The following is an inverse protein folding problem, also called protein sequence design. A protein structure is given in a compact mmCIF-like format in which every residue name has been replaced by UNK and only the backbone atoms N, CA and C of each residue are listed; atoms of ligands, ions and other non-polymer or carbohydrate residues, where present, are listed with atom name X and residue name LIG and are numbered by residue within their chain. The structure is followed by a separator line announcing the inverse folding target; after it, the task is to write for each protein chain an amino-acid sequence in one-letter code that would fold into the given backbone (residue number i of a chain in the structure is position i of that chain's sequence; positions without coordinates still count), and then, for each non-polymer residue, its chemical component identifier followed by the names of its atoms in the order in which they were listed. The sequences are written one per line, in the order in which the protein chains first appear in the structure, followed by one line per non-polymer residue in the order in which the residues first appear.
data_IF_433943970556
#
_entry.id   IF_433943970556
#
_cell.length_a   1.000
_cell.length_b   1.000
_cell.length_c   1.000
_cell.angle_alpha   90.00
_cell.angle_beta   90.00
_cell.angle_gamma   90.00
#
_symmetry.space_group_name_H-M   'P 1'
#
loop_
_entity.id
_entity.type
_entity.pdbx_description
1 polymer ?
#
# COMPACT_ATOMS: atom_id res chain seq x y z
N UNK A 1 -10.51 27.73 4.53
CA UNK A 1 -9.65 26.82 4.94
C UNK A 1 -8.53 27.24 4.22
N UNK A 2 -7.27 27.21 4.93
CA UNK A 2 -5.64 27.31 4.72
C UNK A 2 -5.47 26.39 3.59
N UNK A 3 -4.83 26.38 2.76
CA UNK A 3 -4.38 25.60 1.40
C UNK A 3 -3.63 24.43 2.36
N UNK A 4 -3.89 23.21 1.88
CA UNK A 4 -3.25 21.89 1.81
C UNK A 4 -2.09 21.67 1.14
N UNK A 5 -0.80 22.01 2.08
CA UNK A 5 0.31 21.71 1.78
C UNK A 5 0.29 20.29 0.47
N UNK A 6 1.69 20.33 -0.32
CA UNK A 6 2.00 18.90 -0.91
C UNK A 6 1.83 18.12 -0.32
N UNK A 7 3.22 17.97 0.85
CA UNK A 7 3.69 17.34 1.85
C UNK A 7 2.45 16.90 2.77
N UNK A 8 1.03 17.71 3.07
CA UNK A 8 -0.23 17.16 3.73
C UNK A 8 -1.01 16.32 2.53
N UNK A 9 -1.05 16.49 1.23
CA UNK A 9 -1.36 15.38 0.57
C UNK A 9 -1.25 14.50 0.29
N UNK A 10 0.41 14.00 0.19
CA UNK A 10 1.11 12.94 0.00
C UNK A 10 0.65 12.25 1.42
N UNK A 11 0.51 12.53 2.36
CA UNK A 11 0.05 12.21 3.50
C UNK A 11 -1.50 11.41 3.75
N UNK A 12 -2.44 12.56 3.32
CA UNK A 12 -3.71 11.97 2.53
C UNK A 12 -3.62 11.00 1.92
N UNK A 13 -3.01 10.83 0.94
CA UNK A 13 -2.40 9.66 -0.08
C UNK A 13 -1.80 8.51 0.98
N UNK A 14 -1.04 8.27 1.37
CA UNK A 14 -0.28 7.63 1.99
C UNK A 14 -1.46 6.94 3.17
N UNK A 15 -1.85 7.62 4.01
CA UNK A 15 -3.02 7.31 4.67
C UNK A 15 -4.13 5.88 3.97
N UNK A 16 -4.33 6.54 3.04
CA UNK A 16 -5.66 6.34 2.15
C UNK A 16 -5.30 4.96 1.77
N UNK A 17 -4.11 4.76 1.30
CA UNK A 17 -3.64 3.59 0.49
C UNK A 17 -3.77 2.30 2.00
N UNK A 18 -3.08 2.51 2.48
CA UNK A 18 -2.30 1.85 3.70
C UNK A 18 -3.96 1.60 4.54
N UNK A 19 -4.94 2.36 4.52
CA UNK A 19 -6.00 2.40 5.50
C UNK A 19 -7.17 1.46 4.89
N UNK A 20 -6.97 1.99 3.13
CA UNK A 20 -7.63 0.76 2.66
C UNK A 20 -6.99 -0.61 2.67
N UNK A 21 -5.99 -0.91 2.33
CA UNK A 21 -5.54 -2.57 2.61
C UNK A 21 -5.58 -3.00 4.05
N UNK A 22 -5.55 -2.00 4.97
CA UNK A 22 -6.01 -3.00 6.64
C UNK A 22 -7.52 -3.20 5.99
N UNK A 23 -8.22 -1.94 6.23
CA UNK A 23 -10.10 -2.50 6.15
C UNK A 23 -10.39 -3.60 4.93
N UNK A 24 -9.38 -3.93 3.92
CA UNK A 24 -10.10 -5.05 3.10
C UNK A 24 -9.53 -6.27 3.77
N UNK A 25 -7.38 -6.13 4.61
CA UNK A 25 -7.46 -7.55 4.94
C UNK A 25 -8.14 -7.64 6.12
N UNK A 26 -8.81 -6.60 6.96
CA UNK A 26 -9.43 -7.29 8.10
C UNK A 26 -10.50 -7.50 7.60
N UNK A 27 -11.63 -7.29 6.68
CA UNK A 27 -13.05 -7.61 6.95
C UNK A 27 -13.56 -8.84 5.31
N UNK A 28 -12.17 -8.74 4.96
CA UNK A 28 -12.52 -9.90 3.64
C UNK A 28 -11.34 -10.91 3.60
N UNK A 29 -10.41 -10.93 4.09
CA UNK A 29 -9.16 -12.04 3.82
C UNK A 29 -10.06 -13.10 4.77
N UNK A 30 -10.29 -14.59 4.22
CA UNK A 30 -10.58 -15.72 4.87
C UNK A 30 -9.40 -16.26 6.32
N UNK A 31 -9.88 -17.10 6.99
CA UNK A 31 -8.91 -17.61 8.26
C UNK A 31 -7.63 -18.66 7.29
N UNK A 32 -7.86 -19.03 5.71
CA UNK A 32 -7.22 -19.87 5.39
C UNK A 32 -6.45 -18.92 4.84
N UNK A 33 -6.65 -17.69 4.11
CA UNK A 33 -5.61 -16.60 3.85
C UNK A 33 -4.89 -16.03 5.09
N UNK A 34 -5.67 -15.70 5.91
CA UNK A 34 -4.52 -15.25 7.29
C UNK A 34 -3.23 -16.65 7.37
N UNK A 35 -3.51 -18.03 7.64
CA UNK A 35 -2.85 -18.96 7.46
C UNK A 35 -1.71 -19.00 7.07
N UNK A 36 -2.19 -18.53 5.28
CA UNK A 36 -0.82 -18.65 4.52
C UNK A 36 0.03 -17.62 4.42
N UNK A 37 -0.45 -16.06 4.90
CA UNK A 37 0.13 -14.94 4.90
C UNK A 37 1.24 -15.66 6.50
N UNK A 38 0.52 -16.04 7.46
CA UNK A 38 1.67 -16.67 8.75
C UNK A 38 2.51 -17.02 8.27
N UNK A 39 2.11 -18.12 6.86
CA UNK A 39 3.58 -19.11 6.61
C UNK A 39 4.50 -18.13 5.96
N UNK A 40 4.00 -17.41 4.87
CA UNK A 40 4.94 -16.58 4.71
C UNK A 40 5.70 -15.72 5.35
N UNK A 41 5.15 -14.94 6.58
CA UNK A 41 6.20 -14.33 7.51
C UNK A 41 6.56 -15.31 8.01
N UNK A 42 6.65 -16.36 8.78
CA UNK A 42 7.57 -17.03 9.43
C UNK A 42 8.88 -17.34 8.55
N UNK A 43 8.50 -17.79 6.99
CA UNK A 43 9.65 -18.34 5.99
C UNK A 43 10.44 -17.00 5.63
N UNK A 44 9.96 -15.56 5.51
CA UNK A 44 10.51 -14.40 5.24
C UNK A 44 11.49 -14.27 6.70
N UNK A 45 10.84 -14.44 7.82
CA UNK A 45 11.75 -14.10 9.08
C UNK A 45 13.05 -15.50 8.99
N UNK A 46 12.48 -16.67 8.89
CA UNK A 46 13.72 -17.57 8.28
C UNK A 46 14.67 -17.24 7.49
N UNK A 47 14.26 -16.85 6.57
CA UNK A 47 15.02 -15.84 5.40
C UNK A 47 16.09 -14.73 5.66
N UNK A 48 15.45 -13.55 6.36
CA UNK A 48 15.95 -12.49 7.03
C UNK A 48 17.15 -13.09 8.08
N UNK A 49 16.80 -14.10 8.84
CA UNK A 49 17.61 -14.30 10.29
C UNK A 49 18.79 -15.13 9.46
N UNK A 50 18.98 -15.46 8.36
CA UNK A 50 20.01 -15.72 7.54
C UNK A 50 20.98 -14.71 7.25
N UNK A 51 20.37 -13.88 6.88
CA UNK A 51 21.17 -12.68 6.31
C UNK A 51 21.49 -11.46 7.31
N UNK A 52 20.91 -11.21 8.49
CA UNK A 52 21.38 -10.89 9.71
C UNK A 52 20.67 -11.12 10.93
N UNK A 53 20.85 -10.53 12.21
CA UNK A 53 20.19 -10.69 12.89
C UNK A 53 20.17 -9.07 13.87
N UNK A 54 20.70 -7.90 13.10
CA UNK A 54 20.76 -7.00 13.39
C UNK A 54 19.41 -5.60 13.42
N UNK A 55 18.89 -6.05 14.64
CA UNK A 55 17.50 -5.04 14.78
C UNK A 55 17.12 -4.54 13.87
N UNK A 56 18.22 -3.32 12.93
CA UNK A 56 17.60 -2.07 12.93
C UNK A 56 17.42 -2.29 11.12
N UNK A 57 18.14 -3.98 11.16
CA UNK A 57 17.90 -4.39 9.63
C UNK A 57 16.82 -5.05 9.46
N UNK A 58 16.17 -5.69 10.28
CA UNK A 58 15.12 -6.60 10.24
C UNK A 58 14.25 -6.12 9.24
N UNK A 59 13.47 -5.27 9.56
CA UNK A 59 11.85 -4.48 9.10
C UNK A 59 12.89 -3.97 7.29
N UNK A 60 13.83 -3.97 7.15
CA UNK A 60 14.12 -3.23 5.98
C UNK A 60 14.22 -5.03 4.74
N UNK A 61 15.00 -5.63 5.61
CA UNK A 61 15.09 -6.89 4.64
C UNK A 61 13.45 -7.94 4.79
N UNK A 62 12.70 -7.54 5.94
CA UNK A 62 11.44 -8.12 5.68
C UNK A 62 10.84 -7.48 4.48
N UNK A 63 10.98 -6.28 4.49
CA UNK A 63 9.96 -5.55 3.63
C UNK A 63 10.75 -5.83 2.11
N UNK A 64 11.78 -5.91 1.98
CA UNK A 64 12.39 -6.25 0.77
C UNK A 64 12.15 -7.90 0.32
N UNK A 65 12.43 -8.48 0.91
CA UNK A 65 11.99 -9.84 0.79
C UNK A 65 10.30 -10.08 0.14
N UNK A 66 9.69 -9.29 0.53
CA UNK A 66 8.06 -9.74 0.87
C UNK A 66 8.10 -8.81 -0.90
N UNK A 67 8.61 -8.13 -0.99
CA UNK A 67 8.67 -6.63 -2.04
C UNK A 67 9.21 -7.75 -3.13
N UNK A 68 10.26 -8.60 -3.16
CA UNK A 68 10.77 -9.87 -4.53
C UNK A 68 10.01 -10.55 -4.46
N UNK A 69 8.94 -11.14 -3.38
CA UNK A 69 8.01 -12.15 -3.59
C UNK A 69 7.33 -11.94 -4.23
N UNK A 70 6.31 -10.29 -4.02
CA UNK A 70 5.38 -9.79 -4.67
C UNK A 70 5.82 -10.38 -6.21
N UNK A 71 6.70 -9.51 -6.40
CA UNK A 71 7.52 -9.34 -7.99
C UNK A 71 7.20 -11.48 -8.49
N UNK A 72 7.73 -12.13 -7.97
CA UNK A 72 7.85 -13.22 -8.06
C UNK A 72 6.40 -13.87 -8.65
N UNK A 73 5.61 -13.76 -7.58
CA UNK A 73 4.39 -14.23 -7.67
C UNK A 73 3.06 -13.76 -8.86
N UNK A 74 3.69 -12.70 -9.12
CA UNK A 74 2.86 -11.71 -10.11
C UNK A 74 3.34 -12.40 -11.84
N UNK A 75 2.48 -11.41 -12.21
CA UNK A 75 2.54 -11.91 -13.80
C UNK A 75 2.44 -13.10 -14.20
N UNK A 76 1.37 -13.92 -14.31
CA UNK A 76 1.16 -15.43 -14.43
C UNK A 76 -0.14 -15.31 -15.82
N UNK A 77 0.76 -14.25 -16.96
CA UNK A 77 0.02 -13.70 -17.62
C UNK A 77 -0.24 -14.37 -19.22
N UNK A 78 0.71 -15.13 -19.59
CA UNK A 78 0.34 -16.11 -20.26
C UNK A 78 -0.83 -16.68 -20.38
N UNK A 79 -1.70 -17.13 -19.13
CA UNK A 79 -3.55 -17.12 -19.43
C UNK A 79 -4.37 -15.72 -19.65
N UNK A 80 -3.62 -14.68 -19.07
CA UNK A 80 -4.23 -13.55 -19.80
C UNK A 80 -4.04 -13.28 -21.08
N UNK A 81 -3.32 -13.42 -21.52
CA UNK A 81 -2.34 -12.64 -23.01
C UNK A 81 -3.03 -13.52 -23.93
N UNK A 82 -3.34 -14.54 -23.76
CA UNK A 82 -3.69 -16.15 -24.62
C UNK A 82 -5.20 -15.55 -25.13
N UNK A 83 -5.91 -15.03 -23.56
CA UNK A 83 -7.24 -14.42 -23.87
C UNK A 83 -7.32 -13.48 -24.56
N UNK A 84 -6.74 -12.45 -24.53
CA UNK A 84 -6.36 -11.05 -25.70
C UNK A 84 -6.13 -11.27 -26.68
N UNK A 85 -5.88 -12.26 -27.16
CA UNK A 85 -5.74 -12.53 -28.57
C UNK A 85 -6.67 -11.65 -29.69
N UNK A 86 -5.87 -11.20 -29.96
CA UNK A 86 -6.47 -10.30 -31.78
C UNK A 86 -5.54 -9.75 -32.39
N UNK A 87 -5.43 -9.92 -33.62
CA UNK A 87 -5.07 -10.23 -35.15
C UNK A 87 -3.51 -9.70 -35.19
N UNK A 88 -2.92 -9.59 -34.14
CA UNK A 88 -0.98 -9.91 -33.34
C UNK A 88 -0.94 -10.67 -33.00
N UNK A 89 -0.05 -12.00 -33.20
CA UNK A 89 0.02 -12.89 -32.59
C UNK A 89 1.36 -12.91 -31.86
N UNK A 90 1.98 -11.87 -30.48
CA UNK A 90 3.20 -12.45 -29.87
C UNK A 90 3.09 -14.16 -29.63
N UNK A 91 4.10 -15.03 -29.92
CA UNK A 91 4.35 -16.06 -29.66
C UNK A 91 4.33 -16.20 -27.90
N UNK A 92 3.61 -17.39 -27.20
CA UNK A 92 3.95 -17.71 -25.86
C UNK A 92 5.44 -17.13 -25.16
N UNK A 93 6.76 -17.98 -25.88
CA UNK A 93 7.60 -18.09 -25.71
C UNK A 93 7.96 -16.55 -26.00
N UNK A 94 8.03 -15.64 -26.30
CA UNK A 94 8.35 -14.37 -26.39
C UNK A 94 7.82 -14.25 -25.40
N UNK A 95 6.75 -14.22 -24.97
CA UNK A 95 5.85 -13.35 -24.19
C UNK A 95 6.57 -13.45 -22.56
N UNK A 96 7.01 -15.08 -22.65
CA UNK A 96 7.44 -15.69 -21.53
C UNK A 96 9.01 -15.16 -20.88
N UNK A 97 9.91 -14.82 -22.32
CA UNK A 97 11.12 -14.04 -22.26
C UNK A 97 10.93 -12.72 -21.59
N UNK A 98 10.22 -12.52 -22.01
CA UNK A 98 9.75 -10.72 -21.41
C UNK A 98 9.15 -10.65 -20.34
N UNK A 99 8.45 -11.77 -19.68
CA UNK A 99 8.01 -11.22 -18.31
C UNK A 99 8.99 -11.73 -17.01
N UNK A 100 9.62 -12.71 -17.67
CA UNK A 100 11.40 -13.29 -17.09
C UNK A 100 12.23 -12.29 -17.22
N UNK A 101 12.39 -11.05 -18.39
CA UNK A 101 13.24 -10.34 -18.00
C UNK A 101 13.33 -9.44 -17.59
N UNK A 102 11.38 -8.87 -17.24
CA UNK A 102 11.24 -7.67 -16.43
C UNK A 102 11.37 -8.06 -14.87
N UNK A 103 11.28 -9.30 -14.62
CA UNK A 103 10.87 -9.96 -12.94
C UNK A 103 12.59 -9.75 -12.91
N UNK A 104 13.51 -10.56 -13.53
CA UNK A 104 15.34 -10.57 -13.60
C UNK A 104 15.74 -8.89 -13.49
N UNK A 105 15.15 -7.80 -14.29
CA UNK A 105 15.67 -6.17 -14.11
C UNK A 105 15.42 -5.94 -12.80
N UNK A 106 14.27 -5.94 -12.30
CA UNK A 106 13.57 -6.01 -11.17
C UNK A 106 14.09 -6.20 -9.49
N UNK A 107 14.92 -7.84 -9.72
CA UNK A 107 15.42 -8.53 -8.48
C UNK A 107 16.53 -7.30 -8.41
N UNK A 108 17.38 -7.12 -9.73
CA UNK A 108 18.85 -6.82 -9.79
C UNK A 108 18.49 -5.31 -9.12
N UNK A 109 17.08 -4.50 -9.54
CA UNK A 109 17.02 -3.26 -8.68
C UNK A 109 17.00 -3.05 -7.32
N UNK A 110 15.99 -3.93 -7.05
CA UNK A 110 15.62 -4.56 -5.43
C UNK A 110 17.14 -4.82 -4.70
N UNK A 111 17.99 -5.52 -5.45
CA UNK A 111 19.39 -5.91 -4.87
C UNK A 111 20.24 -4.72 -4.91
N UNK A 112 20.25 -3.33 -5.64
CA UNK A 112 20.97 -2.63 -5.30
C UNK A 112 20.06 -1.78 -4.71
N UNK A 113 18.62 -1.22 -4.40
CA UNK A 113 18.26 -0.70 -3.43
C UNK A 113 18.59 -1.26 -1.90
N UNK A 114 18.11 -2.75 -1.47
CA UNK A 114 18.51 -3.31 -0.83
C UNK A 114 20.24 -2.92 0.09
N UNK A 115 20.90 -2.91 -0.77
CA UNK A 115 22.36 -2.64 -0.80
C UNK A 115 23.15 -1.53 -0.07
N UNK A 116 21.61 0.13 -0.60
CA UNK A 116 22.33 1.26 0.00
C UNK A 116 22.00 1.01 1.74
N UNK A 117 21.30 -0.02 2.68
CA UNK A 117 21.01 -0.25 3.84
C UNK A 117 22.67 -1.03 4.42
N UNK A 118 23.45 -1.49 3.60
CA UNK A 118 24.67 -1.65 4.11
C UNK A 118 24.46 -3.82 4.02
N UNK A 119 23.47 -3.98 3.43
CA UNK A 119 22.99 -5.34 2.85
C UNK A 119 23.89 -6.27 1.60
N UNK A 120 24.49 -6.58 1.53
CA UNK A 120 25.16 -7.89 0.64
C UNK A 120 24.17 -8.36 -0.30
N UNK A 121 23.90 -7.71 -1.32
CA UNK A 121 23.41 -8.38 -2.72
C UNK A 121 23.73 -10.09 -2.70
N UNK A 122 24.62 -10.56 -2.70
CA UNK A 122 24.38 -12.04 -2.82
C UNK A 122 23.59 -12.86 -1.61
N UNK A 123 24.34 -12.34 -0.20
CA UNK A 123 22.76 -12.77 0.62
C UNK A 123 21.62 -12.58 0.33
N UNK A 124 21.04 -11.41 0.17
CA UNK A 124 19.66 -11.22 -0.19
C UNK A 124 19.22 -11.73 -1.45
N UNK A 125 19.96 -11.91 -2.44
CA UNK A 125 19.74 -12.88 -3.69
C UNK A 125 19.52 -14.16 -3.60
N UNK A 126 20.44 -14.47 -3.01
CA UNK A 126 20.76 -15.94 -2.44
C UNK A 126 19.03 -16.65 -1.54
N UNK A 127 18.33 -15.30 -0.76
CA UNK A 127 17.01 -15.67 0.20
C UNK A 127 16.53 -15.53 -0.67
N UNK A 128 16.22 -14.37 -1.42
CA UNK A 128 15.41 -14.17 -2.87
C UNK A 128 14.56 -15.34 -3.64
N UNK A 129 15.81 -15.98 -3.98
CA UNK A 129 15.89 -17.12 -4.87
C UNK A 129 14.85 -18.54 -4.29
N UNK A 130 15.60 -18.66 -3.32
CA UNK A 130 15.09 -19.70 -1.71
C UNK A 130 13.39 -19.70 -1.91
N UNK A 131 13.33 -18.38 -1.26
CA UNK A 131 11.87 -18.37 -0.86
C UNK A 131 10.77 -18.20 -2.44
N UNK A 132 11.61 -17.55 -3.30
CA UNK A 132 10.45 -18.09 -4.45
C UNK A 132 10.82 -19.08 -5.39
N UNK A 133 11.70 -20.09 -5.04
CA UNK A 133 11.44 -21.39 -5.30
C UNK A 133 10.57 -22.39 -4.45
N UNK A 134 10.46 -22.01 -2.95
CA UNK A 134 9.27 -23.05 -1.81
C UNK A 134 7.85 -21.59 -2.57
N UNK A 135 7.96 -21.39 -2.67
CA UNK A 135 6.45 -21.04 -3.75
C UNK A 135 6.05 -21.04 -5.15
N UNK A 136 7.00 -21.90 -5.58
CA UNK A 136 6.66 -22.24 -6.67
C UNK A 136 5.77 -22.96 -6.94
N UNK A 137 4.67 -23.31 -8.16
CA UNK A 137 3.76 -24.12 -8.36
C UNK A 137 3.07 -23.96 -7.21
N UNK A 138 3.10 -23.28 -5.85
CA UNK A 138 1.86 -23.04 -5.03
C UNK A 138 0.99 -22.07 -5.52
N UNK A 139 -0.56 -22.80 -5.42
CA UNK A 139 -1.45 -21.99 -5.86
C UNK A 139 -1.51 -20.41 -4.61
N UNK A 140 -1.52 -18.99 -4.54
CA UNK A 140 -1.38 -18.66 -4.20
C UNK A 140 -2.62 -17.61 -4.73
N UNK A 141 -3.97 -17.40 -4.07
CA UNK A 141 -4.95 -16.42 -4.53
C UNK A 141 -4.07 -14.97 -5.21
N UNK A 142 -5.05 -14.62 -6.25
CA UNK A 142 -5.01 -12.69 -6.61
C UNK A 142 -5.28 -11.66 -4.98
N UNK A 143 -6.06 -12.21 -4.48
CA UNK A 143 -6.65 -11.82 -2.77
C UNK A 143 -5.33 -11.81 -2.00
N UNK A 144 -4.30 -12.69 -2.18
CA UNK A 144 -3.29 -12.54 -1.05
C UNK A 144 -1.93 -12.28 -2.09
N UNK A 145 -1.83 -12.61 -3.03
CA UNK A 145 -0.77 -12.42 -4.16
C UNK A 145 -0.46 -11.09 -4.69
N UNK A 146 -1.84 -10.38 -4.92
CA UNK A 146 -1.87 -9.01 -5.61
C UNK A 146 -1.50 -8.05 -4.55
N UNK A 147 -1.08 -7.04 -4.78
CA UNK A 147 -0.19 -5.75 -3.32
C UNK A 147 0.00 -6.30 -1.89
N UNK A 148 1.11 -7.76 -2.00
CA UNK A 148 1.37 -8.83 -1.05
C UNK A 148 2.34 -7.85 0.31
N UNK A 149 2.67 -6.99 -0.84
CA UNK A 149 3.27 -5.64 0.53
C UNK A 149 2.74 -5.08 1.34
N UNK A 150 1.37 -4.32 0.86
CA UNK A 150 0.60 -3.35 1.40
C UNK A 150 -0.04 -4.18 2.23
N UNK A 151 -0.94 -6.16 1.66
CA UNK A 151 -1.60 -6.57 2.48
C UNK A 151 -0.85 -7.39 4.12
N UNK A 152 0.60 -7.36 3.58
CA UNK A 152 1.63 -8.23 4.51
C UNK A 152 2.15 -7.05 5.50
N UNK A 153 1.69 -6.05 5.38
CA UNK A 153 2.44 -4.83 6.39
C UNK A 153 0.71 -4.41 7.18
N UNK A 154 -0.35 -4.61 6.39
CA UNK A 154 -1.55 -4.60 7.19
C UNK A 154 -1.97 -6.04 8.08
N UNK A 155 -1.73 -6.47 8.26
CA UNK A 155 -1.65 -7.85 8.68
C UNK A 155 -0.73 -8.00 10.07
N UNK A 156 0.47 -7.61 9.51
CA UNK A 156 1.47 -8.13 10.97
C UNK A 156 1.70 -6.15 11.21
N UNK A 157 1.27 -5.40 10.77
CA UNK A 157 1.53 -4.30 11.52
C UNK A 157 0.28 -2.95 11.11
N UNK A 158 -1.02 -3.60 11.45
CA UNK A 158 -2.35 -2.99 11.71
C UNK A 158 -2.40 -1.52 11.45
N UNK A 159 -1.13 -1.20 13.17
CA UNK A 159 -1.67 0.59 13.15
C UNK A 159 0.02 1.08 12.67
N UNK A 160 -0.01 1.33 12.07
CA UNK A 160 0.96 2.06 11.42
C UNK A 160 1.10 3.07 10.93
N UNK A 161 -0.54 3.39 9.87
CA UNK A 161 -0.80 4.39 9.52
C UNK A 161 -1.45 5.13 10.56
N UNK A 162 -2.29 4.77 11.91
CA UNK A 162 -2.44 5.74 12.90
C UNK A 162 -1.36 6.25 13.92
N UNK A 163 -0.05 5.47 13.51
CA UNK A 163 1.19 5.80 14.38
C UNK A 163 2.39 6.41 13.37
N UNK A 164 2.20 6.61 11.79
CA UNK A 164 2.46 7.54 11.29
C UNK A 164 2.32 8.38 11.44
N UNK A 165 0.59 8.74 10.77
CA UNK A 165 -0.11 9.85 11.00
C UNK A 165 0.55 10.88 12.90
N UNK A 166 0.72 9.86 13.65
CA UNK A 166 0.85 10.59 14.98
C UNK A 166 2.00 11.20 15.31
N UNK A 167 3.16 10.47 14.44
CA UNK A 167 4.54 10.72 14.68
C UNK A 167 4.76 12.18 13.55
N UNK A 168 3.62 11.91 12.38
CA UNK A 168 3.85 13.54 11.47
C UNK A 168 3.31 14.73 12.69
N UNK A 169 2.22 14.43 13.29
CA UNK A 169 1.93 15.46 14.09
C UNK A 169 2.64 16.08 15.29
N UNK A 170 3.30 14.70 15.97
CA UNK A 170 4.41 15.51 16.96
C UNK A 170 5.60 16.42 16.19
N UNK A 171 6.02 16.11 15.02
CA UNK A 171 6.87 16.58 14.20
C UNK A 171 6.23 17.65 13.68
N UNK A 172 5.27 18.30 13.63
CA UNK A 172 4.38 19.54 13.11
C UNK A 172 4.08 19.58 12.18
N UNK A 173 4.38 18.36 11.09
CA UNK A 173 4.11 18.79 9.57
C UNK A 173 2.71 18.31 9.90
N UNK A 174 1.91 17.81 10.53
CA UNK A 174 0.34 17.51 10.35
C UNK A 174 -0.17 18.28 11.60
N UNK A 175 -1.51 18.89 11.31
CA UNK A 175 -2.17 19.42 12.20
C UNK A 175 -3.65 18.99 12.61
N UNK A 176 -4.09 18.12 13.88
CA UNK A 176 -4.63 17.41 14.27
C UNK A 176 -5.60 17.77 15.54
N UNK A 177 -6.89 18.58 15.57
CA UNK A 177 -7.53 19.35 16.65
C UNK A 177 -7.71 18.08 17.71
N UNK A 178 -7.49 16.90 16.97
CA UNK A 178 -8.42 15.36 17.59
C UNK A 178 -7.11 14.91 18.73
N UNK A 179 -5.79 15.18 17.87
CA UNK A 179 -4.76 14.25 18.41
C UNK A 179 -3.61 15.21 19.34
N UNK A 180 -3.57 14.69 20.93
CA UNK A 180 -2.70 15.00 21.78
C UNK A 180 -1.32 14.55 21.33
N UNK A 181 -0.71 15.74 21.03
CA UNK A 181 0.48 15.63 21.13
C UNK A 181 1.30 15.11 21.75
N UNK A 182 2.15 13.54 21.47
CA UNK A 182 3.10 13.26 22.49
C UNK A 182 4.32 13.03 22.07
N UNK A 183 5.87 13.95 22.77
CA UNK A 183 7.12 13.79 22.22
C UNK A 183 7.43 12.81 22.60
N UNK A 184 7.13 11.95 23.35
CA UNK A 184 7.55 10.49 24.17
C UNK A 184 7.46 9.24 23.54
N UNK A 185 6.25 9.49 22.33
CA UNK A 185 6.10 7.89 21.69
C UNK A 185 7.23 7.86 20.26
N UNK A 186 8.11 7.06 20.43
CA UNK A 186 8.73 6.67 19.65
C UNK A 186 8.14 5.44 18.42
N UNK A 187 7.57 6.26 17.75
CA UNK A 187 6.95 5.85 16.61
C UNK A 187 7.51 5.69 15.18
N UNK A 188 8.81 6.42 15.21
CA UNK A 188 10.19 5.97 14.39
C UNK A 188 10.00 4.75 13.70
N UNK A 189 9.68 3.23 13.99
CA UNK A 189 9.78 2.45 13.43
C UNK A 189 8.62 2.40 12.48
N UNK A 190 7.70 2.94 12.98
CA UNK A 190 6.27 2.75 11.75
C UNK A 190 6.42 3.86 11.04
N UNK A 191 6.95 4.70 11.19
CA UNK A 191 7.50 5.68 10.21
C UNK A 191 8.47 4.82 8.82
N UNK A 192 9.42 4.22 9.34
CA UNK A 192 10.24 3.19 8.31
C UNK A 192 9.71 2.63 7.58
N UNK A 193 8.35 1.35 8.41
CA UNK A 193 8.16 0.43 7.78
C UNK A 193 7.16 1.25 6.72
N UNK A 194 6.40 2.66 6.78
CA UNK A 194 5.28 3.34 5.62
C UNK A 194 6.47 3.61 5.03
N UNK A 195 7.70 4.23 5.16
CA UNK A 195 8.52 4.87 4.28
C UNK A 195 9.01 4.02 3.37
N UNK A 196 9.35 2.78 3.70
CA UNK A 196 9.93 1.38 3.07
C UNK A 196 8.71 1.04 2.10
N UNK A 197 7.35 0.77 2.40
CA UNK A 197 5.86 0.81 1.26
C UNK A 197 6.01 1.93 0.38
N UNK A 198 6.36 3.05 0.84
CA UNK A 198 6.33 3.47 -0.21
C UNK A 198 7.31 3.98 -1.38
N UNK A 199 8.41 3.56 -0.94
CA UNK A 199 10.02 3.29 -1.61
C UNK A 199 9.05 2.10 -2.74
N UNK A 200 8.63 1.09 -1.97
CA UNK A 200 7.53 0.36 -3.05
C UNK A 200 6.93 0.53 -4.48
N UNK A 201 5.84 1.43 -3.56
CA UNK A 201 4.80 2.22 -4.51
C UNK A 201 5.40 3.10 -5.43
N UNK A 202 6.64 4.28 -5.37
CA UNK A 202 7.19 4.78 -6.21
C UNK A 202 8.43 3.54 -7.25
N UNK A 203 8.73 2.98 -6.65
CA UNK A 203 9.36 1.87 -7.76
C UNK A 203 8.65 1.34 -8.68
N UNK A 204 7.21 0.52 -8.14
CA UNK A 204 6.54 0.36 -9.13
C UNK A 204 5.80 0.96 -10.40
N UNK A 205 5.37 2.56 -9.94
CA UNK A 205 5.52 3.50 -11.00
C UNK A 205 6.54 3.35 -12.05
N UNK A 206 8.08 3.62 -11.13
CA UNK A 206 9.27 3.46 -12.51
C UNK A 206 9.12 2.52 -13.05
N UNK A 207 8.97 1.41 -12.30
CA UNK A 207 9.06 -0.12 -12.68
C UNK A 207 8.25 -0.31 -14.57
N UNK A 208 6.61 0.09 -13.92
CA UNK A 208 6.03 0.19 -15.16
C UNK A 208 5.91 1.00 -16.36
N UNK A 209 6.96 1.76 -16.43
CA UNK A 209 7.20 2.81 -17.47
C UNK A 209 8.92 2.54 -17.98
N UNK A 210 9.85 2.25 -16.80
CA UNK A 210 11.22 2.23 -17.68
C UNK A 210 11.92 0.39 -17.37
N UNK A 211 10.91 -0.63 -16.97
CA UNK A 211 11.13 -1.78 -17.18
C UNK A 211 10.71 -2.73 -18.43
N UNK A 212 9.51 -2.30 -18.59
CA UNK A 212 8.24 -2.66 -19.27
C UNK A 212 9.82 -2.74 -20.60
N UNK A 213 9.63 -3.98 -21.43
CA UNK A 213 10.30 -3.87 -22.79
C UNK A 213 9.43 -3.23 -24.15
N UNK A 214 9.96 -2.10 -24.43
CA UNK A 214 9.49 -1.69 -25.38
C UNK A 214 8.41 -1.30 -26.34
N UNK A 215 7.49 -1.22 -26.85
CA UNK A 215 7.16 -0.99 -27.68
C UNK A 215 6.14 0.01 -27.94
N UNK A 216 6.78 0.97 -28.85
CA UNK A 216 6.70 2.35 -29.42
C UNK A 216 7.16 3.30 -28.55
N UNK A 217 8.00 3.92 -28.69
CA UNK A 217 8.44 5.51 -28.53
C UNK A 217 7.41 6.59 -28.23
N UNK A 218 5.87 6.37 -28.50
CA UNK A 218 4.58 6.84 -28.85
C UNK A 218 3.95 6.63 -27.46
N UNK A 219 3.84 7.37 -26.74
CA UNK A 219 2.43 7.46 -25.60
C UNK A 219 1.70 8.15 -26.00
N UNK A 220 0.60 7.54 -26.71
CA UNK A 220 -1.08 8.30 -27.45
C UNK A 220 -1.50 8.91 -25.98
N UNK A 221 -1.27 10.19 -25.88
CA UNK A 221 -2.39 10.83 -25.21
C UNK A 221 -3.46 11.38 -25.88
N UNK A 222 -4.79 10.89 -25.51
CA UNK A 222 -5.59 11.00 -25.97
C UNK A 222 -6.65 12.13 -25.49
N UNK A 223 -6.96 13.10 -26.26
CA UNK A 223 -7.80 14.39 -25.93
C UNK A 223 -9.17 13.82 -24.60
N UNK A 224 -9.52 14.32 -23.88
CA UNK A 224 -10.60 14.02 -23.07
C UNK A 224 -11.44 14.02 -23.62
N UNK A 225 -12.74 13.47 -23.80
CA UNK A 225 -13.54 13.35 -24.18
C UNK A 225 -14.66 14.96 -24.06
N UNK A 226 -15.11 15.32 -24.78
CA UNK A 226 -16.09 16.68 -24.64
C UNK A 226 -17.32 16.71 -23.56
N UNK A 227 -17.45 15.40 -23.27
CA UNK A 227 -19.10 15.43 -22.57
C UNK A 227 -18.86 14.70 -21.19
N UNK A 228 -17.12 14.58 -20.89
CA UNK A 228 -17.23 14.23 -19.24
C UNK A 228 -17.35 15.54 -18.79
N UNK A 229 -17.23 15.15 -17.62
CA UNK A 229 -17.27 16.37 -16.06
C UNK A 229 -16.34 16.95 -15.93
N UNK A 230 -16.02 18.21 -15.96
CA UNK A 230 -14.64 19.15 -16.12
C UNK A 230 -13.73 18.94 -14.49
N UNK A 231 -14.10 18.07 -13.64
CA UNK A 231 -13.27 17.72 -13.01
C UNK A 231 -12.86 16.49 -13.03
N UNK A 232 -13.59 15.43 -13.78
CA UNK A 232 -12.80 14.50 -14.46
C UNK A 232 -11.95 14.36 -15.49
N UNK A 233 -12.03 15.63 -16.20
CA UNK A 233 -11.11 16.04 -17.36
C UNK A 233 -9.44 16.70 -16.85
N UNK A 234 -10.17 17.65 -15.63
CA UNK A 234 -9.13 18.04 -15.07
C UNK A 234 -7.74 16.91 -14.45
N UNK A 235 -8.52 15.88 -13.57
CA UNK A 235 -7.70 14.42 -13.12
C UNK A 235 -6.87 13.65 -14.74
N UNK A 236 -7.72 13.97 -15.50
CA UNK A 236 -7.04 13.23 -16.84
C UNK A 236 -5.91 14.27 -17.00
N UNK A 237 -5.81 15.13 -17.36
CA UNK A 237 -4.75 16.25 -17.51
C UNK A 237 -3.76 15.91 -16.43
N UNK A 238 -4.45 16.45 -15.27
CA UNK A 238 -3.45 16.28 -13.91
C UNK A 238 -2.31 14.72 -14.65
N UNK A 239 -3.14 13.67 -14.80
CA UNK A 239 -2.17 12.37 -14.82
C UNK A 239 -1.08 12.57 -15.95
N UNK A 240 -1.34 13.28 -17.14
CA UNK A 240 -0.98 13.24 -18.10
C UNK A 240 0.68 14.26 -17.96
N UNK A 241 0.38 15.32 -17.30
CA UNK A 241 0.81 16.37 -16.66
C UNK A 241 2.55 15.77 -15.89
N UNK A 242 2.16 14.49 -15.09
CA UNK A 242 2.41 13.79 -13.69
C UNK A 242 3.41 12.73 -14.85
N UNK A 243 3.06 11.82 -15.91
CA UNK A 243 3.84 11.38 -16.54
C UNK A 243 4.54 11.77 -17.34
N UNK A 244 4.45 13.24 -17.80
CA UNK A 244 5.24 14.16 -19.00
C UNK A 244 6.48 14.52 -17.60
N UNK A 245 6.16 15.22 -16.65
CA UNK A 245 7.09 15.78 -15.80
C UNK A 245 8.02 14.32 -14.92
N UNK A 246 7.54 13.41 -15.20
CA UNK A 246 8.51 12.35 -14.22
C UNK A 246 8.79 11.21 -15.24
N UNK A 247 8.24 10.85 -16.05
CA UNK A 247 8.64 9.78 -16.36
C UNK A 247 9.68 10.28 -17.79
N UNK A 248 9.24 11.45 -18.33
CA UNK A 248 9.50 11.13 -19.87
C UNK A 248 10.87 12.59 -19.57
N UNK A 249 10.88 13.38 -18.49
CA UNK A 249 12.07 14.17 -18.47
C UNK A 249 13.67 13.61 -17.55
N UNK A 250 13.34 12.89 -18.19
CA UNK A 250 14.93 11.62 -18.07
C UNK A 250 15.49 11.32 -16.81
N UNK A 251 15.14 11.53 -15.83
CA UNK A 251 15.18 11.35 -14.50
C UNK A 251 14.99 9.74 -13.88
N UNK A 252 14.23 9.43 -14.12
CA UNK A 252 13.41 8.19 -14.08
C UNK A 252 14.14 7.44 -12.69
N UNK A 253 13.26 8.30 -11.66
CA UNK A 253 13.98 8.70 -10.17
C UNK A 253 13.44 7.48 -9.44
N UNK A 254 14.27 6.56 -9.48
CA UNK A 254 14.37 5.32 -8.22
C UNK A 254 14.80 6.09 -7.20
N UNK A 255 13.48 6.52 -6.47
CA UNK A 255 13.33 6.69 -4.98
C UNK A 255 14.01 6.15 -4.17
N UNK A 256 15.14 6.34 -3.10
CA UNK A 256 14.98 5.25 -2.23
C UNK A 256 15.14 5.78 -0.93
N UNK A 257 14.62 5.23 0.32
CA UNK A 257 14.41 5.93 1.36
C UNK A 257 15.69 5.17 1.90
N UNK A 258 16.31 6.43 2.69
CA UNK A 258 17.30 5.95 4.16
C UNK A 258 16.65 6.37 5.40
N UNK A 259 17.35 6.20 6.14
CA UNK A 259 17.31 7.04 7.27
C UNK A 259 18.93 7.42 7.45
N UNK A 260 18.28 8.88 6.77
CA UNK A 260 19.57 10.24 6.39
C UNK A 260 20.45 10.88 7.40
N UNK A 261 20.86 11.17 7.73
CA UNK A 261 21.83 11.82 8.79
C UNK A 261 21.09 13.24 9.16
N UNK A 262 19.85 13.27 8.12
CA UNK A 262 19.15 14.67 8.65
C UNK A 262 18.25 14.49 9.77
N UNK A 263 17.83 15.15 10.69
CA UNK A 263 17.02 15.27 12.13
C UNK A 263 15.62 14.83 11.51
N UNK A 264 14.89 14.11 12.30
CA UNK A 264 13.39 13.02 12.19
C UNK A 264 12.63 14.25 11.24
N UNK A 265 12.34 15.79 11.04
CA UNK A 265 11.53 16.26 10.48
C UNK A 265 11.96 16.29 9.17
N UNK A 266 13.50 16.79 8.94
CA UNK A 266 14.01 16.87 7.37
C UNK A 266 13.52 15.54 6.62
N UNK A 267 13.77 14.19 7.21
CA UNK A 267 13.80 12.85 7.11
C UNK A 267 12.42 12.89 6.62
N UNK A 268 11.37 13.47 7.29
CA UNK A 268 9.97 12.92 6.84
C UNK A 268 9.57 13.80 5.75
N UNK A 269 10.02 14.94 5.86
CA UNK A 269 9.38 15.99 5.05
C UNK A 269 10.30 15.68 3.28
N UNK A 270 11.46 15.23 3.68
CA UNK A 270 12.08 14.70 2.05
C UNK A 270 11.26 13.12 1.59
N UNK A 271 11.17 12.54 2.55
CA UNK A 271 9.92 11.49 2.04
C UNK A 271 8.64 11.99 1.40
N UNK A 272 8.20 13.07 2.21
CA UNK A 272 6.79 13.40 1.67
C UNK A 272 6.57 14.33 0.41
N UNK A 273 8.02 14.93 0.22
CA UNK A 273 8.05 15.42 -1.19
C UNK A 273 8.48 14.43 -2.46
N UNK A 274 9.36 13.47 -2.27
CA UNK A 274 9.06 12.55 -3.16
C UNK A 274 8.43 11.69 -3.59
N UNK A 275 6.98 11.26 -2.24
CA UNK A 275 5.96 10.97 -2.35
C UNK A 275 4.93 12.06 -3.36
N UNK A 276 4.33 13.02 -2.99
CA UNK A 276 3.94 14.09 -3.71
C UNK A 276 4.36 14.33 -5.35
N UNK A 277 5.46 13.99 -5.36
CA UNK A 277 6.02 14.13 -7.03
C UNK A 277 6.42 13.13 -7.50
N UNK A 278 6.65 11.48 -6.66
CA UNK A 278 6.61 10.48 -7.86
C UNK A 278 5.51 9.61 -7.51
N UNK A 279 4.99 9.85 -6.47
CA UNK A 279 3.42 8.62 -6.24
C UNK A 279 2.00 10.07 -6.69
N UNK A 280 1.07 9.49 -7.12
CA UNK A 280 -0.35 9.93 -7.32
C UNK A 280 -1.65 8.42 -6.62
N UNK A 281 -2.17 9.01 -5.66
CA UNK A 281 -2.79 8.05 -5.23
C UNK A 281 -4.38 8.42 -5.50
N UNK A 282 -4.90 7.37 -6.11
CA UNK A 282 -6.90 8.34 -6.07
C UNK A 282 -7.61 7.96 -4.96
N UNK A 283 -7.42 8.67 -4.19
CA UNK A 283 -8.33 8.02 -2.71
C UNK A 283 -9.60 7.58 -2.26
N UNK A 284 -9.49 6.31 -2.03
CA UNK A 284 -11.15 6.02 -1.66
C UNK A 284 -12.21 6.84 -0.27
N UNK A 285 -11.24 7.14 0.55
CA UNK A 285 -11.91 7.47 1.34
C UNK A 285 -11.19 9.43 1.28
N UNK A 286 -12.50 9.94 1.13
CA UNK A 286 -11.93 11.26 0.22
C UNK A 286 -12.47 12.26 1.78
N UNK A 287 -12.02 13.38 1.75
CA UNK A 287 -12.43 14.67 2.34
C UNK A 287 -11.23 14.86 3.19
N UNK A 288 -10.99 15.85 4.30
CA UNK A 288 -10.48 16.53 4.72
C UNK A 288 -9.25 15.69 5.89
N UNK A 289 -8.31 16.10 6.32
CA UNK A 289 -7.77 15.50 7.36
C UNK A 289 -8.36 15.17 8.74
N UNK A 290 -9.25 16.00 9.31
CA UNK A 290 -10.24 15.92 10.42
C UNK A 290 -10.72 14.97 10.63
N UNK A 291 -11.05 14.06 9.48
CA UNK A 291 -11.71 12.67 9.31
C UNK A 291 -11.06 11.62 9.58
N UNK A 292 -9.78 11.56 9.54
CA UNK A 292 -8.97 10.51 9.81
C UNK A 292 -8.83 9.63 10.84
N UNK A 293 -9.34 10.63 11.91
CA UNK A 293 -9.54 9.67 13.22
C UNK A 293 -11.04 9.21 13.80
N UNK A 294 -12.04 9.69 12.35
CA UNK A 294 -13.18 8.76 12.19
C UNK A 294 -12.76 7.45 12.01
N UNK A 295 -12.18 7.67 10.12
CA UNK A 295 -11.71 6.16 9.47
C UNK A 295 -10.81 5.48 9.76
N UNK A 296 -10.21 5.55 11.43
CA UNK A 296 -9.91 4.58 12.38
C UNK A 296 -10.84 3.82 12.64
N UNK A 297 -11.59 4.37 13.81
CA UNK A 297 -12.02 3.73 14.58
C UNK A 297 -13.09 3.23 13.68
N UNK A 298 -13.29 3.10 12.67
CA UNK A 298 -13.96 1.99 11.71
C UNK A 298 -13.18 0.88 11.87
N UNK A 299 -11.84 1.18 11.48
CA UNK A 299 -10.99 0.00 11.80
C UNK A 299 -11.33 -0.62 12.50
N UNK A 300 -10.94 -0.21 13.48
CA UNK A 300 -10.82 -0.62 14.67
C UNK A 300 -11.95 -1.56 15.33
N UNK A 301 -13.02 -0.80 15.31
CA UNK A 301 -14.60 -1.36 15.66
C UNK A 301 -14.65 -2.84 14.38
N UNK A 302 -14.15 -2.77 13.11
CA UNK A 302 -14.09 -3.94 12.36
C UNK A 302 -13.22 -5.16 13.33
N UNK A 303 -11.69 -5.01 13.44
CA UNK A 303 -10.91 -5.26 14.08
C UNK A 303 -11.75 -6.32 15.22
N UNK A 304 -12.45 -5.40 16.39
CA UNK A 304 -13.00 -5.54 17.45
C UNK A 304 -14.47 -6.93 17.42
N UNK A 305 -15.23 -6.69 15.85
CA UNK A 305 -16.32 -7.11 15.60
C UNK A 305 -15.56 -8.96 15.20
N UNK A 306 -14.88 -8.80 14.14
CA UNK A 306 -13.91 -10.25 14.25
C UNK A 306 -13.98 -10.80 15.52
N UNK A 307 -13.57 -10.40 16.25
CA UNK A 307 -12.93 -11.09 17.95
C UNK A 307 -14.59 -11.74 18.15
N UNK A 308 -15.45 -10.20 18.62
CA UNK A 308 -16.37 -10.53 19.23
C UNK A 308 -17.70 -10.59 18.41
N UNK A 309 -18.39 -11.36 17.72
CA UNK A 309 -19.33 -11.11 16.20
C UNK A 309 -20.73 -10.60 16.54
N UNK A 310 -21.28 -10.89 18.23
CA UNK A 310 -22.31 -10.48 18.69
C UNK A 310 -22.38 -9.77 19.62
N UNK A 311 -21.35 -8.74 19.67
CA UNK A 311 -21.76 -7.76 20.82
C UNK A 311 -22.06 -6.60 20.46
N UNK A 312 -22.84 -5.59 20.66
CA UNK A 312 -23.42 -4.91 20.24
C UNK A 312 -22.41 -3.47 19.82
N UNK A 313 -22.90 -3.47 18.59
CA UNK A 313 -21.60 -1.70 18.09
C UNK A 313 -21.48 -0.58 18.71
N UNK A 314 -22.69 -0.56 19.43
CA UNK A 314 -23.21 1.06 19.99
C UNK A 314 -24.38 0.74 20.93
N UNK A 315 -24.71 1.54 21.81
CA UNK A 315 -26.38 1.36 22.30
C UNK A 315 -26.21 3.10 23.20
N UNK A 316 -27.40 3.15 22.74
CA UNK A 316 -27.86 4.52 23.06
C UNK A 316 -28.24 4.77 24.27
N UNK A 317 -29.12 3.75 24.58
CA UNK A 317 -29.60 4.19 26.14
C UNK A 317 -28.19 3.40 27.73
N UNK A 318 -27.31 2.45 27.08
CA UNK A 318 -26.34 2.30 27.89
C UNK A 318 -25.14 1.84 27.03
N UNK A 319 -23.95 2.26 26.90
CA UNK A 319 -22.75 2.27 25.48
C UNK A 319 -22.50 1.76 26.61
N UNK A 320 -22.22 0.92 27.65
CA UNK A 320 -21.11 0.37 28.53
C UNK A 320 -20.73 -1.02 27.79
N UNK A 321 -19.81 -1.58 27.40
CA UNK A 321 -19.25 -2.53 26.94
C UNK A 321 -19.41 -3.08 25.23
N UNK A 322 -19.70 -1.84 24.60
CA UNK A 322 -19.44 -1.62 23.41
C UNK A 322 -19.08 -1.52 22.32
N UNK A 323 -18.64 -2.32 21.02
CA UNK A 323 -17.30 -2.38 20.32
C UNK A 323 -17.18 -0.24 19.96
N UNK A 324 -17.80 0.53 20.06
CA UNK A 324 -17.28 1.46 19.85
C UNK A 324 -16.91 2.50 20.92
N UNK A 325 -17.39 1.87 22.10
CA UNK A 325 -17.00 2.14 23.49
C UNK A 325 -15.13 1.69 23.24
N UNK A 326 -15.08 0.54 23.35
CA UNK A 326 -13.96 -0.08 23.54
C UNK A 326 -12.75 0.47 22.48
N UNK A 327 -12.79 0.67 21.22
CA UNK A 327 -12.46 1.36 20.07
C UNK A 327 -11.94 2.97 20.23
N UNK A 328 -13.05 3.64 20.61
CA UNK A 328 -12.86 4.80 21.85
C UNK A 328 -11.64 5.01 22.88
N UNK A 329 -11.37 4.00 23.83
CA UNK A 329 -10.54 3.93 24.67
C UNK A 329 -9.37 3.62 24.46
N UNK A 330 -9.38 2.29 22.85
CA UNK A 330 -7.83 2.72 22.14
C UNK A 330 -7.57 3.61 21.51
N UNK A 331 -8.33 3.88 20.84
CA UNK A 331 -8.10 5.49 20.30
C UNK A 331 -7.58 6.65 21.50
N UNK A 332 -8.10 6.97 22.57
CA UNK A 332 -7.57 7.56 23.00
C UNK A 332 -5.97 7.36 24.19
N UNK A 333 -5.80 5.84 23.80
CA UNK A 333 -4.61 5.47 24.46
C UNK A 333 -3.41 5.81 23.05
N UNK A 334 -4.03 5.66 21.79
CA UNK A 334 -3.07 6.26 20.71
C UNK A 334 -3.20 7.83 20.32
N UNK A 335 -3.16 8.37 21.75
CA UNK A 335 -4.00 9.72 22.00
C UNK A 335 -4.70 10.50 20.90
N UNK A 336 -5.98 9.78 20.27
CA UNK A 336 -6.77 10.48 19.03
C UNK A 336 -8.36 10.78 20.78
N UNK A 337 -8.51 12.08 20.59
CA UNK A 337 -9.69 12.07 21.30
C UNK A 337 -11.09 12.08 20.57
N UNK A 338 -11.44 11.03 20.21
CA UNK A 338 -12.93 10.89 19.92
C UNK A 338 -13.86 10.33 20.85
N UNK A 339 -15.50 10.77 20.06
CA UNK A 339 -16.13 10.05 21.35
C UNK A 339 -16.93 8.62 20.88
N UNK A 340 -17.58 7.70 21.09
CA UNK A 340 -17.59 6.24 20.82
C UNK A 340 -19.28 6.58 19.77
N UNK A 341 -20.02 7.33 20.04
CA UNK A 341 -21.32 8.07 19.20
C UNK A 341 -20.49 8.37 17.74
N UNK A 342 -19.55 9.54 17.77
CA UNK A 342 -18.78 9.96 16.59
C UNK A 342 -18.32 8.43 15.76
N UNK A 343 -17.49 7.02 16.09
CA UNK A 343 -16.96 6.08 15.75
C UNK A 343 -18.04 5.42 14.86
N UNK A 344 -19.23 5.34 16.07
CA UNK A 344 -20.58 4.58 15.78
C UNK A 344 -21.10 4.79 14.43
N UNK A 345 -21.62 6.48 13.98
CA UNK A 345 -22.04 7.05 13.14
C UNK A 345 -20.78 7.11 11.79
N UNK A 346 -19.75 6.88 11.60
CA UNK A 346 -18.98 6.69 11.16
C UNK A 346 -18.85 5.25 10.46
N UNK A 347 -18.81 4.30 11.36
CA UNK A 347 -18.84 3.25 11.18
C UNK A 347 -20.46 2.62 10.18
N UNK A 348 -21.25 3.55 10.59
CA UNK A 348 -22.34 3.00 10.15
C UNK A 348 -22.94 3.81 8.63
N UNK A 349 -22.03 5.11 8.58
CA UNK A 349 -21.88 5.59 7.15
C UNK A 349 -20.96 4.64 6.31
N UNK A 350 -20.08 4.08 6.83
CA UNK A 350 -18.97 3.14 6.11
C UNK A 350 -19.53 1.97 5.30
N UNK A 351 -20.41 1.03 6.34
CA UNK A 351 -20.92 0.70 5.70
C UNK A 351 -22.14 0.57 4.86
N UNK A 352 -22.63 1.40 4.98
CA UNK A 352 -23.47 1.72 3.55
C UNK A 352 -23.31 2.17 2.37
N UNK A 353 -22.22 3.05 2.77
CA UNK A 353 -21.74 3.87 1.29
C UNK A 353 -20.32 3.61 0.71
N UNK A 354 -19.48 3.06 1.54
CA UNK A 354 -17.81 2.79 1.15
C UNK A 354 -18.00 1.12 1.27
N UNK A 355 -18.12 0.22 2.27
CA UNK A 355 -18.28 -1.08 2.27
C UNK A 355 -18.09 -1.86 0.92
N UNK A 356 -18.88 -1.71 0.11
CA UNK A 356 -19.62 -2.65 -0.79
C UNK A 356 -17.90 -2.12 -2.09
N UNK A 357 -17.66 -0.95 -1.52
CA UNK A 357 -16.45 -1.32 -2.86
C UNK A 357 -15.48 -2.04 -2.41
N UNK A 358 -15.33 -1.80 -1.21
CA UNK A 358 -14.15 -3.09 -0.90
C UNK A 358 -14.74 -4.60 -0.78
N UNK A 359 -15.71 -4.89 -0.85
CA UNK A 359 -16.00 -5.83 -0.86
C UNK A 359 -16.03 -6.41 -2.57
N UNK A 360 -16.22 -5.27 -3.79
CA UNK A 360 -15.99 -5.20 -4.73
C UNK A 360 -14.62 -5.94 -5.72
N UNK A 361 -14.15 -4.85 -4.69
CA UNK A 361 -12.62 -5.22 -4.99
C UNK A 361 -11.93 -6.97 -4.78
N UNK A 362 -12.35 -7.06 -3.66
CA UNK A 362 -11.90 -8.41 -3.38
C UNK A 362 -12.39 -9.50 -4.38
N UNK A 363 -14.12 -9.29 -4.66
CA UNK A 363 -14.64 -9.91 -5.22
C UNK A 363 -14.36 -10.25 -6.51
N UNK A 364 -13.47 -8.84 -7.18
CA UNK A 364 -12.69 -9.09 -8.45
C UNK A 364 -11.43 -9.75 -8.32
N UNK A 365 -10.80 -9.61 -7.68
CA UNK A 365 -9.41 -10.29 -7.26
C UNK A 365 -9.85 -11.75 -6.46
N UNK A 366 -11.02 -12.44 -6.19
CA UNK A 366 -11.34 -13.71 -6.17
C UNK A 366 -11.78 -14.58 -7.37
N UNK A 367 -12.19 -13.54 -8.41
CA UNK A 367 -12.54 -14.07 -9.43
C UNK A 367 -11.62 -14.42 -10.53
N UNK A 368 -10.12 -13.79 -9.97
CA UNK A 368 -9.14 -13.60 -11.49
C UNK A 368 -8.34 -15.01 -11.42
N UNK A 369 -8.51 -15.71 -12.65
CA UNK A 369 -7.29 -16.98 -12.75
C UNK A 369 -6.12 -16.90 -12.54
N UNK A 370 -5.50 -16.07 -12.27
CA UNK A 370 -4.49 -15.28 -12.47
C UNK A 370 -4.04 -14.19 -11.81
N UNK A 371 -2.52 -13.97 -11.44
CA UNK A 371 -2.51 -12.49 -10.28
C UNK A 371 -1.52 -11.78 -11.30
N UNK A 372 -2.37 -10.51 -10.99
CA UNK A 372 -2.17 -9.25 -11.71
C UNK A 372 -0.80 -8.93 -11.90
N UNK A 373 -0.66 -8.17 -12.82
CA UNK A 373 1.29 -7.69 -12.70
C UNK A 373 1.51 -6.90 -11.88
N UNK A 374 2.54 -6.49 -10.55
CA UNK A 374 2.72 -6.40 -9.86
C UNK A 374 3.04 -4.66 -10.08
N UNK A 375 3.59 -4.17 -11.15
CA UNK A 375 3.57 -3.15 -11.56
C UNK A 375 2.57 -2.30 -12.22
N UNK A 376 1.62 -2.84 -12.38
CA UNK A 376 -0.08 -2.81 -12.63
C UNK A 376 -0.31 -1.42 -12.15
N UNK A 377 -1.08 -0.77 -12.62
CA UNK A 377 -1.78 0.32 -11.70
C UNK A 377 -2.88 -0.18 -10.96
N UNK A 378 -3.68 0.17 -9.77
CA UNK A 378 -4.65 -0.77 -9.20
C UNK A 378 -5.91 -0.80 -10.18
N UNK A 379 -6.07 -1.43 -10.81
CA UNK A 379 -6.90 -1.30 -11.97
C UNK A 379 -8.38 -1.82 -11.56
N UNK A 380 -8.40 -2.91 -10.46
CA UNK A 380 -9.05 -3.18 -9.69
C UNK A 380 -9.67 -2.13 -9.08
N UNK A 381 -8.43 -0.94 -8.13
CA UNK A 381 -8.80 0.28 -7.24
C UNK A 381 -9.43 1.13 -7.64
N UNK A 382 -8.94 1.90 -9.09
CA UNK A 382 -9.17 2.75 -9.77
C UNK A 382 -10.82 2.52 -10.49
N UNK A 383 -10.79 1.47 -10.62
CA UNK A 383 -12.05 1.33 -11.60
C UNK A 383 -13.63 1.43 -11.43
N UNK A 384 -13.21 2.02 -9.76
CA UNK A 384 -14.98 1.94 -8.59
C UNK A 384 -14.77 3.39 -8.08
N UNK A 385 -14.15 4.42 -8.58
CA UNK A 385 -13.93 5.60 -8.37
C UNK A 385 -14.76 6.47 -8.97
N UNK A 386 -15.18 6.39 -9.89
CA UNK A 386 -15.65 6.85 -11.36
C UNK A 386 -17.40 7.12 -10.70
#
# INVERSE_FOLDING_TARGET
MPKVSNEQKAVMDILDLIHFHNVYTSRLISSEDQKLFQDIALDVQGAVNKISTEEALLDILTHYLICGLEISLSGDDVKFMSKLKGKYEIPDEVLDSILKKKKEISFALLSCMVSEHGIKKADFIDQLVNLTKKYEGIYIPATIAYRLANNFNSLVHPLDHLHFYGYLNDLGIMTCAKYRCNKRNDNKGSFNRVALLMEFEIFRVFARFCIDPGGMDEITLKTPPKDIPDELRKKIIDEYKYLIDNVFSKEGILYKFKDSNLNEEKTALLLLDNVSRLFKHRRFFQGTIARWPGAWGVFLIELLRQENPTRAIYCESDNTNSLSEEAKDIMDKLNYKVSARMLYLRYSQFIKNESKFIIRYYSILAQLPYTPEWDGDSYVYHKFLV
#
